data_IF_677329465929
#
_entry.id   IF_677329465929
#
_cell.length_a   1.000
_cell.length_b   1.000
_cell.length_c   1.000
_cell.angle_alpha   90.00
_cell.angle_beta   90.00
_cell.angle_gamma   90.00
#
_symmetry.space_group_name_H-M   'P 1'
#
loop_
_entity.id
_entity.type
_entity.pdbx_description
1 polymer ?
#
# COMPACT_ATOMS: atom_id res chain seq x y z
N UNK A 1 -1.85 -6.85 -13.45
CA UNK A 1 -1.52 -8.21 -13.03
C UNK A 1 -1.36 -8.83 -14.20
N UNK A 2 -0.76 -10.58 -14.02
CA UNK A 2 -0.18 -11.03 -15.43
C UNK A 2 -0.98 -12.47 -15.05
N UNK A 3 -0.75 -13.50 -15.11
CA UNK A 3 -0.50 -14.85 -15.25
C UNK A 3 0.76 -15.65 -15.18
N UNK A 4 1.09 -16.59 -14.24
CA UNK A 4 2.44 -17.74 -14.38
C UNK A 4 1.73 -18.76 -14.44
N UNK A 5 2.18 -20.02 -15.21
CA UNK A 5 2.45 -21.18 -15.30
C UNK A 5 3.07 -21.82 -14.11
N UNK A 6 3.27 -22.37 -13.43
CA UNK A 6 3.75 -23.07 -13.01
C UNK A 6 4.32 -24.48 -13.08
N UNK A 7 5.33 -24.99 -13.11
CA UNK A 7 5.98 -26.66 -13.56
C UNK A 7 4.54 -27.56 -13.45
N UNK A 8 4.13 -27.65 -12.56
CA UNK A 8 3.00 -28.52 -12.48
C UNK A 8 1.48 -28.31 -13.26
N UNK A 9 1.82 -27.10 -13.93
CA UNK A 9 0.48 -26.52 -14.74
C UNK A 9 -0.32 -26.25 -14.48
N UNK A 10 -0.62 -25.52 -12.85
CA UNK A 10 -1.20 -24.50 -12.26
C UNK A 10 -1.17 -22.71 -12.72
N UNK A 11 -2.03 -22.42 -13.17
CA UNK A 11 -1.85 -20.59 -13.68
C UNK A 11 -2.65 -20.00 -12.23
N UNK A 12 -1.33 -19.32 -11.81
CA UNK A 12 -1.46 -18.78 -10.84
C UNK A 12 -1.73 -16.94 -11.42
N UNK A 13 -2.59 -16.11 -10.86
CA UNK A 13 -2.73 -14.65 -10.75
C UNK A 13 -1.72 -14.06 -10.15
N UNK A 14 -0.39 -12.91 -10.65
CA UNK A 14 0.74 -12.42 -10.48
C UNK A 14 0.58 -10.65 -10.54
N UNK A 15 0.59 -10.25 -9.90
CA UNK A 15 1.19 -8.60 -10.31
C UNK A 15 2.96 -8.64 -10.39
N UNK A 16 3.75 -8.20 -11.12
CA UNK A 16 5.05 -7.92 -11.26
C UNK A 16 5.26 -6.61 -10.15
N UNK A 17 5.79 -6.66 -9.36
CA UNK A 17 7.05 -5.43 -9.01
C UNK A 17 8.22 -4.85 -9.20
N UNK A 18 8.47 -4.09 -9.81
CA UNK A 18 9.76 -3.74 -10.02
C UNK A 18 10.39 -2.77 -8.44
N UNK A 19 11.36 -3.09 -8.31
CA UNK A 19 12.41 -3.04 -7.23
C UNK A 19 13.31 -2.19 -7.22
N UNK A 20 13.64 -1.71 -8.99
CA UNK A 20 14.47 -1.06 -9.53
C UNK A 20 14.90 0.67 -8.53
N UNK A 21 15.85 0.97 -8.04
CA UNK A 21 16.36 2.51 -7.76
C UNK A 21 15.89 2.55 -6.10
N UNK A 22 15.88 1.33 -5.92
CA UNK A 22 15.38 1.74 -4.35
C UNK A 22 17.45 1.86 -3.34
N UNK A 23 17.44 2.45 -2.29
CA UNK A 23 18.75 2.50 -1.50
C UNK A 23 18.99 3.21 -0.39
N UNK A 24 19.60 2.85 0.86
CA UNK A 24 19.40 2.88 1.96
C UNK A 24 19.84 4.71 2.44
N UNK A 25 18.87 5.42 2.81
CA UNK A 25 19.11 6.38 2.83
C UNK A 25 19.32 7.69 4.07
N UNK A 26 19.12 6.24 5.03
CA UNK A 26 19.53 6.65 6.54
C UNK A 26 19.21 5.40 7.30
N UNK A 27 19.99 5.27 8.71
CA UNK A 27 19.47 4.62 9.53
C UNK A 27 19.51 4.95 11.09
N UNK A 28 17.86 4.93 11.50
CA UNK A 28 17.71 5.28 12.63
C UNK A 28 18.11 4.55 13.95
N UNK A 29 18.81 4.57 15.08
CA UNK A 29 19.56 4.18 16.19
C UNK A 29 18.58 4.04 17.19
N UNK A 30 18.47 3.29 17.92
CA UNK A 30 17.70 3.58 19.19
C UNK A 30 18.30 4.29 20.11
N UNK A 31 19.51 4.47 19.96
CA UNK A 31 20.22 5.55 21.13
C UNK A 31 20.00 7.44 20.90
N UNK A 32 19.72 7.38 19.44
CA UNK A 32 19.74 8.83 18.88
C UNK A 32 18.27 8.71 18.39
N UNK A 33 17.30 8.14 17.96
CA UNK A 33 15.91 8.50 17.42
C UNK A 33 14.98 7.71 18.32
N UNK A 34 15.48 6.72 19.60
CA UNK A 34 15.02 6.22 20.18
C UNK A 34 13.72 4.47 19.62
N UNK A 35 14.10 4.09 18.54
CA UNK A 35 13.84 2.82 18.09
C UNK A 35 14.36 2.92 16.56
N UNK A 36 14.87 1.92 16.17
CA UNK A 36 15.34 1.48 14.93
C UNK A 36 14.53 1.14 13.91
N UNK A 37 15.14 2.15 12.59
CA UNK A 37 14.35 1.93 11.53
C UNK A 37 15.28 2.03 10.37
N UNK A 38 15.02 1.76 8.91
CA UNK A 38 15.75 1.83 8.13
C UNK A 38 14.95 3.32 7.11
N UNK A 39 15.70 3.91 6.43
CA UNK A 39 15.14 5.40 6.03
C UNK A 39 15.40 4.70 4.05
N UNK A 40 14.54 3.91 3.59
CA UNK A 40 14.79 3.41 2.08
C UNK A 40 14.33 5.15 1.36
N UNK A 41 14.77 5.65 0.17
CA UNK A 41 14.64 5.97 -0.96
C UNK A 41 14.30 5.68 -2.18
N UNK A 42 13.76 5.68 -2.98
CA UNK A 42 13.71 5.26 -4.32
C UNK A 42 14.24 6.43 -5.10
N UNK A 43 14.99 6.40 -6.13
CA UNK A 43 15.26 7.25 -7.14
C UNK A 43 14.78 7.91 -8.08
N UNK A 44 13.96 9.22 -8.19
CA UNK A 44 12.91 9.67 -8.71
C UNK A 44 13.23 11.30 -9.68
N UNK A 45 12.91 11.23 -10.67
CA UNK A 45 13.34 12.61 -11.43
C UNK A 45 12.01 13.32 -10.54
N UNK A 46 12.78 14.15 -9.38
CA UNK A 46 11.73 15.05 -9.07
C UNK A 46 12.14 16.14 -9.16
N UNK A 47 11.28 17.07 -9.93
CA UNK A 47 11.61 18.72 -10.60
C UNK A 47 11.15 19.05 -8.99
N UNK A 48 10.25 18.86 -8.30
CA UNK A 48 9.97 19.81 -6.97
C UNK A 48 10.51 18.98 -5.41
N UNK A 49 11.67 19.33 -5.18
CA UNK A 49 11.72 19.06 -3.65
C UNK A 49 12.05 20.34 -2.78
N UNK A 50 11.53 20.14 -2.04
CA UNK A 50 11.31 21.12 -0.06
C UNK A 50 13.19 20.94 -0.59
N UNK A 51 13.07 22.56 0.15
CA UNK A 51 14.67 22.95 0.63
C UNK A 51 15.32 21.57 1.58
N UNK A 52 14.74 21.53 2.48
CA UNK A 52 15.09 20.27 3.42
C UNK A 52 15.45 19.15 2.90
N UNK A 53 14.39 18.68 1.89
CA UNK A 53 14.74 17.10 1.39
C UNK A 53 16.36 17.41 0.51
N UNK A 54 16.61 18.58 -0.16
CA UNK A 54 17.31 18.79 -1.03
C UNK A 54 18.75 18.70 -0.01
N UNK A 55 18.82 19.46 0.64
CA UNK A 55 20.00 19.72 1.50
C UNK A 55 20.23 17.79 2.43
N UNK A 56 19.29 17.29 2.33
CA UNK A 56 19.40 16.19 3.40
C UNK A 56 20.09 15.44 2.07
N UNK A 57 19.66 15.58 0.58
CA UNK A 57 20.26 14.02 -0.09
C UNK A 57 21.73 14.94 -0.19
N UNK A 58 21.89 16.08 -0.83
CA UNK A 58 23.54 16.46 -0.76
C UNK A 58 24.34 15.85 -0.19
N UNK A 59 23.72 16.20 1.63
CA UNK A 59 24.60 15.43 2.60
C UNK A 59 25.36 14.00 2.39
N UNK A 60 24.24 13.38 1.89
CA UNK A 60 24.62 11.68 1.61
C UNK A 60 24.71 11.65 0.26
N UNK A 61 25.43 12.42 -0.78
CA UNK A 61 25.68 12.28 -1.99
C UNK A 61 24.65 11.22 -2.41
N UNK A 62 23.45 11.42 -2.51
CA UNK A 62 22.40 10.51 -3.34
C UNK A 62 21.24 11.63 -4.18
N UNK A 63 20.94 10.27 -5.17
CA UNK A 63 20.34 11.29 -5.98
C UNK A 63 18.61 11.25 -4.98
N UNK A 64 17.91 12.33 -5.71
CA UNK A 64 16.91 12.59 -4.59
C UNK A 64 15.46 12.13 -4.68
N UNK A 65 14.81 11.79 -3.39
CA UNK A 65 13.89 10.86 -4.28
C UNK A 65 12.48 10.54 -3.00
N UNK A 66 11.82 9.77 -3.23
CA UNK A 66 10.55 9.23 -2.25
C UNK A 66 11.31 8.90 -1.23
N UNK A 67 10.74 9.12 0.37
CA UNK A 67 11.60 8.95 1.44
C UNK A 67 10.52 7.96 2.09
N UNK A 68 10.52 6.81 2.52
CA UNK A 68 9.98 5.81 3.68
C UNK A 68 10.78 5.75 4.48
N UNK A 69 10.13 5.08 5.80
CA UNK A 69 10.60 4.42 6.49
C UNK A 69 10.35 2.98 7.10
N UNK A 70 10.97 2.40 7.36
CA UNK A 70 10.70 0.63 7.56
C UNK A 70 11.21 0.19 8.80
N UNK A 71 10.41 0.18 9.98
CA UNK A 71 10.87 -0.32 11.44
C UNK A 71 11.92 -1.71 10.77
N UNK A 72 12.73 -2.22 11.52
CA UNK A 72 13.65 -3.12 11.81
C UNK A 72 14.46 -3.90 12.73
N UNK A 73 14.85 -4.44 13.56
CA UNK A 73 15.57 -5.06 14.18
C UNK A 73 17.21 -5.06 13.89
N UNK A 74 17.40 -5.89 12.71
CA UNK A 74 18.24 -5.80 11.60
C UNK A 74 19.01 -4.77 11.23
N UNK A 75 19.64 -3.64 11.84
CA UNK A 75 19.97 -2.49 11.13
C UNK A 75 21.40 -2.43 10.91
N UNK A 76 22.23 -3.48 11.83
CA UNK A 76 23.75 -3.86 11.65
C UNK A 76 24.14 -3.94 10.02
N UNK A 77 23.26 -4.90 9.12
CA UNK A 77 23.84 -5.31 7.68
C UNK A 77 23.35 -4.37 6.99
N UNK A 78 23.12 -3.27 6.82
CA UNK A 78 23.01 -2.57 5.90
C UNK A 78 23.86 -1.01 6.31
N UNK A 79 24.47 -0.23 5.19
CA UNK A 79 25.00 0.70 5.20
C UNK A 79 24.48 2.00 3.88
N UNK A 80 24.62 3.01 4.41
CA UNK A 80 24.24 4.20 3.82
C UNK A 80 24.67 4.45 2.59
N UNK A 81 23.60 4.36 1.33
CA UNK A 81 23.83 4.03 -0.06
C UNK A 81 23.69 2.75 -0.81
N UNK A 82 23.80 2.07 0.21
CA UNK A 82 23.42 0.52 0.05
C UNK A 82 22.32 0.20 -1.36
N UNK A 83 22.29 -0.39 -2.34
CA UNK A 83 20.87 -0.12 -3.21
C UNK A 83 20.62 -2.22 -2.43
N UNK A 84 19.08 -1.53 -2.55
CA UNK A 84 18.47 -2.70 -2.25
C UNK A 84 17.62 -3.85 -3.61
N UNK A 85 18.07 -4.48 -4.15
CA UNK A 85 17.65 -5.78 -5.06
C UNK A 85 16.43 -6.60 -4.41
N UNK A 86 15.98 -6.82 -5.77
CA UNK A 86 14.57 -8.24 -5.45
C UNK A 86 15.58 -9.29 -4.19
N UNK A 87 16.82 -9.83 -4.19
CA UNK A 87 17.85 -10.52 -2.92
C UNK A 87 17.01 -10.59 -1.84
N UNK A 88 16.64 -9.50 -1.40
CA UNK A 88 16.06 -9.31 0.07
C UNK A 88 15.13 -9.83 0.22
N UNK A 89 14.53 -10.18 -1.01
CA UNK A 89 13.34 -11.39 -0.84
C UNK A 89 13.36 -12.94 -0.97
N UNK A 90 12.51 -13.83 -0.50
CA UNK A 90 12.65 -14.68 -1.14
C UNK A 90 11.76 -15.50 -1.61
N UNK A 91 12.06 -16.17 -2.69
CA UNK A 91 10.67 -17.03 -3.47
C UNK A 91 9.58 -18.00 -2.67
N UNK A 92 8.74 -17.82 -2.30
CA UNK A 92 7.81 -18.58 -1.07
C UNK A 92 7.36 -17.64 0.22
N UNK A 93 8.27 -16.59 -0.04
CA UNK A 93 7.92 -15.64 1.39
C UNK A 93 6.90 -15.04 1.40
N UNK A 94 6.36 -14.88 2.89
CA UNK A 94 4.76 -13.81 2.91
C UNK A 94 5.40 -12.87 3.07
N UNK A 95 4.66 -11.53 2.25
CA UNK A 95 4.99 -10.39 2.39
C UNK A 95 3.51 -9.56 2.90
N UNK A 96 4.04 -8.69 3.07
CA UNK A 96 2.92 -7.51 3.53
C UNK A 96 2.78 -6.09 2.48
N UNK A 97 1.79 -6.34 1.60
CA UNK A 97 1.93 -5.31 0.53
C UNK A 97 1.15 -4.07 0.52
N UNK A 98 1.43 -2.33 0.83
CA UNK A 98 1.07 -1.45 1.49
C UNK A 98 0.91 -0.46 0.16
N UNK A 99 -0.10 0.06 -0.41
CA UNK A 99 -0.24 1.22 -1.11
C UNK A 99 -1.38 1.76 -1.47
N UNK A 100 -1.31 2.97 -2.25
CA UNK A 100 -2.97 3.71 -1.84
C UNK A 100 -3.66 3.33 -3.08
N UNK A 101 -5.31 3.24 -2.41
CA UNK A 101 -5.70 2.64 -3.29
C UNK A 101 -6.44 3.22 -4.05
N UNK A 102 -6.83 2.40 -5.27
CA UNK A 102 -7.28 3.76 -6.57
C UNK A 102 -9.05 4.42 -6.15
N UNK A 103 -8.76 5.59 -6.31
CA UNK A 103 -9.75 6.63 -6.15
C UNK A 103 -11.08 6.48 -6.43
N UNK A 104 -12.15 6.69 -6.21
CA UNK A 104 -13.34 5.85 -6.55
C UNK A 104 -14.23 7.25 -6.35
N UNK A 105 -13.98 8.85 -6.08
CA UNK A 105 -14.58 9.91 -5.74
C UNK A 105 -15.96 9.88 -4.54
N UNK A 106 -16.33 10.32 -4.58
CA UNK A 106 -17.79 10.56 -3.76
C UNK A 106 -18.67 9.48 -4.29
N UNK A 107 -18.84 8.60 -3.19
CA UNK A 107 -19.59 7.07 -3.43
C UNK A 107 -21.01 7.00 -2.08
N UNK A 108 -22.11 6.51 -2.87
CA UNK A 108 -23.12 6.48 -2.17
C UNK A 108 -23.30 5.15 -1.44
N UNK A 109 -24.04 5.13 -0.38
CA UNK A 109 -24.02 3.94 0.84
C UNK A 109 -24.16 2.69 0.25
N UNK A 110 -24.32 2.16 -0.96
CA UNK A 110 -24.89 1.14 -1.71
C UNK A 110 -23.17 0.27 -2.16
N UNK A 111 -22.61 1.65 -2.51
CA UNK A 111 -21.08 0.90 -3.52
C UNK A 111 -20.15 1.21 -2.08
N UNK A 112 -20.21 2.21 -1.06
CA UNK A 112 -18.82 2.50 -0.44
C UNK A 112 -19.48 1.13 1.13
N UNK A 113 -20.77 0.85 1.51
CA UNK A 113 -20.68 0.03 2.78
C UNK A 113 -21.27 -1.57 2.55
N UNK A 114 -21.75 -1.64 0.93
CA UNK A 114 -22.46 -2.51 0.62
C UNK A 114 -24.22 -2.87 0.97
N UNK A 115 -24.81 -1.36 1.01
CA UNK A 115 -25.53 -1.76 1.76
C UNK A 115 -27.07 -2.11 0.54
N UNK A 116 -28.19 -3.06 0.89
CA UNK A 116 -29.09 -3.03 0.17
C UNK A 116 -30.16 -2.03 -0.46
N UNK A 117 -30.31 -1.80 -1.44
CA UNK A 117 -31.11 -1.08 -2.36
C UNK A 117 -32.20 -1.18 -1.89
N UNK A 118 -33.13 -0.38 -2.13
CA UNK A 118 -34.61 -0.21 -1.81
C UNK A 118 -35.68 -0.37 -2.71
N UNK A 119 -36.69 -1.21 -3.08
CA UNK A 119 -37.68 -1.68 -4.08
C UNK A 119 -37.27 -0.91 -5.19
N UNK A 120 -37.29 -1.43 -6.46
CA UNK A 120 -37.18 -0.50 -7.97
C UNK A 120 -38.46 -0.28 -7.75
N UNK A 121 -39.52 -0.96 -7.53
CA UNK A 121 -40.52 -0.60 -8.17
C UNK A 121 -41.96 -0.52 -6.60
N UNK A 122 -43.49 -1.33 -6.68
CA UNK A 122 -44.11 -1.09 -5.53
C UNK A 122 -44.25 0.40 -4.81
N UNK A 123 -44.61 1.05 -5.34
CA UNK A 123 -44.52 2.73 -5.40
C UNK A 123 -42.99 3.67 -4.62
N UNK A 124 -42.34 2.77 -4.73
CA UNK A 124 -41.07 3.87 -4.32
C UNK A 124 -40.82 4.89 -5.27
N UNK A 125 -40.89 6.01 -4.81
CA UNK A 125 -40.49 7.13 -5.11
C UNK A 125 -39.52 7.69 -4.79
N UNK A 126 -38.03 7.81 -5.80
CA UNK A 126 -37.14 8.82 -5.23
C UNK A 126 -35.64 7.99 -4.64
N UNK A 127 -36.12 7.28 -3.67
CA UNK A 127 -35.81 6.88 -2.07
C UNK A 127 -34.92 5.32 -2.39
N UNK A 128 -34.79 4.67 -4.17
CA UNK A 128 -34.22 3.28 -4.61
C UNK A 128 -33.07 2.91 -3.66
N UNK A 129 -31.72 4.59 -3.91
CA UNK A 129 -30.73 4.49 -3.00
C UNK A 129 -30.15 4.69 -1.44
N UNK A 130 -31.11 5.31 -1.08
CA UNK A 130 -30.98 5.85 0.18
C UNK A 130 -30.36 5.44 0.67
N UNK A 131 -29.67 5.57 2.30
CA UNK A 131 -29.44 4.89 3.14
C UNK A 131 -30.32 4.27 4.28
N UNK A 132 -31.65 4.55 4.28
CA UNK A 132 -32.51 4.06 5.07
C UNK A 132 -32.46 5.06 6.64
N UNK A 133 -33.19 4.66 7.27
CA UNK A 133 -32.82 5.30 8.92
C UNK A 133 -31.74 5.25 9.41
N UNK A 134 -31.25 6.55 9.85
CA UNK A 134 -29.75 7.36 10.03
C UNK A 134 -29.84 7.36 11.90
N UNK A 135 -31.00 6.96 12.24
CA UNK A 135 -30.91 6.76 13.86
C UNK A 135 -32.27 6.55 14.05
N UNK A 136 -32.33 6.42 15.56
CA UNK A 136 -33.61 6.63 16.38
C UNK A 136 -34.09 8.00 16.40
N UNK A 137 -35.55 8.24 17.22
CA UNK A 137 -36.33 9.43 17.44
C UNK A 137 -35.63 10.31 18.75
N UNK A 138 -36.28 10.67 19.69
CA UNK A 138 -35.88 11.35 21.05
C UNK A 138 -34.80 11.05 21.83
N UNK A 139 -34.19 9.62 21.76
CA UNK A 139 -33.18 8.90 22.16
C UNK A 139 -32.51 7.96 21.84
N UNK A 140 -31.28 8.11 21.33
CA UNK A 140 -30.67 9.32 21.79
C UNK A 140 -30.27 10.70 21.21
N UNK A 141 -31.45 10.70 20.83
CA UNK A 141 -31.05 12.16 19.86
C UNK A 141 -30.54 12.63 19.09
N UNK A 142 -29.05 11.51 18.75
CA UNK A 142 -27.80 12.00 17.43
C UNK A 142 -27.86 10.76 16.90
N UNK A 143 -26.84 11.19 16.03
CA UNK A 143 -26.26 10.31 15.39
C UNK A 143 -25.07 9.77 15.49
N UNK A 144 -24.87 7.95 15.75
CA UNK A 144 -24.05 7.59 16.78
C UNK A 144 -22.49 8.28 15.59
N UNK A 145 -21.33 8.23 16.26
CA UNK A 145 -19.76 7.96 15.23
C UNK A 145 -19.71 7.03 15.15
N UNK A 146 -19.32 6.89 13.87
CA UNK A 146 -19.13 5.50 12.85
C UNK A 146 -20.58 5.09 12.06
N UNK A 147 -21.49 5.52 11.98
CA UNK A 147 -22.59 5.46 11.81
C UNK A 147 -22.53 5.47 9.92
N UNK A 148 -22.01 4.24 9.35
CA UNK A 148 -21.70 4.22 7.74
C UNK A 148 -22.84 5.43 7.02
N UNK A 149 -22.20 6.01 6.13
CA UNK A 149 -23.25 6.99 5.52
C UNK A 149 -22.11 7.26 4.02
N UNK A 150 -22.29 7.86 3.04
CA UNK A 150 -21.91 7.89 1.78
C UNK A 150 -20.77 9.28 2.17
N UNK A 151 -19.99 8.75 1.53
CA UNK A 151 -18.87 10.09 1.33
C UNK A 151 -17.53 9.57 0.25
N UNK A 152 -16.62 10.16 0.13
CA UNK A 152 -15.20 9.93 -0.53
C UNK A 152 -14.54 8.23 -0.15
N UNK A 153 -14.73 7.65 -1.28
CA UNK A 153 -13.85 6.11 -1.28
C UNK A 153 -13.05 5.86 -2.08
N UNK A 154 -12.22 5.55 -1.48
CA UNK A 154 -10.59 5.30 -2.75
C UNK A 154 -9.87 5.95 -2.26
N UNK A 155 -8.50 6.14 -3.16
CA UNK A 155 -7.27 7.11 -2.45
C UNK A 155 -6.75 7.07 -0.87
N UNK A 156 -6.94 5.73 -0.18
CA UNK A 156 -6.63 5.83 1.08
C UNK A 156 -5.37 4.81 1.21
N UNK A 157 -4.91 4.83 1.95
CA UNK A 157 -3.34 3.60 2.21
C UNK A 157 -4.16 2.12 2.71
N UNK A 158 -3.91 1.78 2.20
CA UNK A 158 -4.63 0.10 2.04
C UNK A 158 -3.47 -0.83 2.38
N UNK A 159 -3.27 -1.67 3.06
CA UNK A 159 -2.29 -2.88 3.80
C UNK A 159 -3.45 -4.58 3.10
N UNK A 160 -2.56 -4.94 2.31
CA UNK A 160 -2.97 -6.38 2.06
C UNK A 160 -1.67 -7.06 2.77
N UNK A 161 -2.26 -8.03 3.31
CA UNK A 161 -1.34 -8.96 4.74
C UNK A 161 -1.27 -10.36 3.72
N UNK A 162 0.24 -11.09 3.92
CA UNK A 162 0.33 -12.24 3.90
C UNK A 162 0.09 -12.65 2.35
N UNK A 163 0.61 -11.78 1.43
CA UNK A 163 0.65 -12.17 0.01
C UNK A 163 1.95 -13.21 -0.19
N UNK A 164 1.87 -14.11 -1.04
CA UNK A 164 3.50 -15.34 -1.55
C UNK A 164 4.08 -14.16 -2.46
N UNK A 165 5.14 -14.65 -2.28
CA UNK A 165 6.15 -14.41 -3.46
C UNK A 165 6.33 -15.59 -4.43
N UNK A 166 5.87 -15.82 -5.55
CA UNK A 166 5.41 -16.66 -6.72
C UNK A 166 7.13 -17.39 -7.01
N UNK A 167 7.17 -16.22 -7.55
CA UNK A 167 8.92 -15.99 -8.30
C UNK A 167 9.34 -14.53 -8.05
N UNK A 168 10.71 -14.59 -8.53
CA UNK A 168 11.60 -13.54 -8.93
C UNK A 168 12.60 -13.49 -10.07
N UNK A 169 12.84 -12.13 -10.60
CA UNK A 169 13.70 -11.99 -11.49
C UNK A 169 14.48 -10.84 -10.54
N UNK A 170 15.77 -11.66 -10.73
CA UNK A 170 17.07 -10.90 -10.01
C UNK A 170 17.37 -9.93 -11.37
N UNK A 171 17.82 -10.60 -12.48
CA UNK A 171 18.67 -9.57 -13.18
C UNK A 171 17.45 -8.21 -14.11
N UNK A 172 16.22 -8.62 -13.66
CA UNK A 172 15.24 -7.26 -13.80
C UNK A 172 14.85 -6.27 -13.29
N UNK A 173 15.15 -6.99 -11.82
CA UNK A 173 14.95 -6.48 -9.96
C UNK A 173 13.37 -6.37 -10.15
N UNK A 174 12.47 -7.69 -10.61
CA UNK A 174 11.15 -7.75 -10.34
C UNK A 174 10.68 -8.90 -9.94
N UNK A 175 9.80 -8.32 -8.75
CA UNK A 175 8.91 -9.70 -8.02
C UNK A 175 7.66 -10.08 -8.29
N UNK A 176 7.25 -10.98 -8.14
CA UNK A 176 5.95 -11.59 -8.78
C UNK A 176 5.32 -11.70 -7.80
N UNK A 177 4.07 -11.20 -6.91
CA UNK A 177 3.37 -11.81 -6.21
C UNK A 177 2.18 -12.28 -6.39
N UNK A 178 2.07 -13.27 -6.16
CA UNK A 178 0.19 -14.06 -5.99
C UNK A 178 -0.90 -13.16 -5.91
N UNK A 179 -2.07 -12.90 -6.81
CA UNK A 179 -2.88 -11.90 -6.24
C UNK A 179 -2.62 -10.71 -7.11
N UNK A 180 -3.80 -9.42 -6.22
CA UNK A 180 -3.61 -8.35 -6.34
C UNK A 180 -2.91 -7.81 -5.42
N UNK A 181 -2.64 -6.26 -5.64
CA UNK A 181 -2.11 -5.06 -5.07
C UNK A 181 -2.63 -3.76 -4.85
N UNK A 182 -2.92 -2.93 -3.83
CA UNK A 182 -3.50 -2.08 -3.92
C UNK A 182 -3.14 -1.01 -4.67
N UNK A 183 -3.66 0.07 -5.20
CA UNK A 183 -3.41 0.95 -6.02
C UNK A 183 -3.44 0.70 -7.81
N UNK A 184 -2.84 1.94 -8.59
CA UNK A 184 -3.42 1.35 -10.30
C UNK A 184 -1.78 1.26 -10.28
N UNK A 185 -1.58 0.63 -12.16
CA UNK A 185 -0.54 0.86 -12.58
C UNK A 185 0.46 1.94 -12.40
N UNK A 186 1.89 1.28 -12.04
CA UNK A 186 3.06 2.19 -11.52
C UNK A 186 2.64 2.82 -10.59
N UNK A 187 1.79 2.85 -9.65
CA UNK A 187 1.70 3.08 -8.46
C UNK A 187 3.08 2.89 -7.14
N UNK A 188 3.74 3.63 -6.16
CA UNK A 188 4.08 3.14 -5.29
C UNK A 188 3.65 1.99 -4.26
N UNK A 189 4.48 0.94 -4.17
CA UNK A 189 3.87 0.39 -3.09
C UNK A 189 5.12 -0.28 -2.03
N UNK A 190 4.89 -0.36 -0.91
CA UNK A 190 5.68 -0.75 0.43
C UNK A 190 5.75 -1.76 0.76
N UNK A 191 6.96 -2.98 0.60
CA UNK A 191 6.60 -4.66 0.71
C UNK A 191 7.71 -4.83 2.18
N UNK A 192 7.27 -5.11 2.63
CA UNK A 192 7.84 -5.60 4.10
C UNK A 192 7.49 -7.56 4.26
N UNK A 193 8.20 -7.77 4.93
CA UNK A 193 7.93 -9.07 5.50
C UNK A 193 6.82 -9.71 6.10
N UNK A 194 5.65 -10.32 5.98
CA UNK A 194 4.58 -11.08 7.06
C UNK A 194 4.96 -10.70 8.15
N UNK A 195 4.68 -10.88 9.21
CA UNK A 195 4.77 -11.01 10.60
C UNK A 195 3.58 -12.67 11.13
N UNK A 196 2.24 -12.49 10.38
CA UNK A 196 1.72 -13.19 9.96
C UNK A 196 1.84 -14.32 9.16
N UNK A 197 1.95 -15.62 9.38
CA UNK A 197 2.09 -16.80 8.78
C UNK A 197 0.66 -17.22 8.16
#
# INVERSE_FOLDING_TARGET
MSRLFLEDGESVPVTAVSVCGNFVAGIKTKDKNGYNALLISKTEKSNNLNKSKSEFFKKINLNPGSLSEFKSDEIENYEIGKHLTAEVFEVGQYVDVTGTSKGKGYAGVIKRHNFSMQDATHGNSLAHRAHGSIGQCQTPGRVWKGKKMSGHMGNVKKTIQSLKIVDMDVENNVIYIKGAVPGFNGSELKIKPSNKK
#
